data_IF_106811926993
#
_entry.id   IF_106811926993
#
_cell.length_a   1.000
_cell.length_b   1.000
_cell.length_c   1.000
_cell.angle_alpha   90.00
_cell.angle_beta   90.00
_cell.angle_gamma   90.00
#
_symmetry.space_group_name_H-M   'P 1'
#
loop_
_entity.id
_entity.type
_entity.pdbx_description
1 polymer ?
#
# COMPACT_ATOMS: atom_id res chain seq x y z
N UNK A 1 -50.35 -36.02 17.62
CA UNK A 1 -49.51 -36.05 16.33
C UNK A 1 -48.77 -34.28 16.37
N UNK A 2 -47.66 -34.58 16.63
CA UNK A 2 -46.45 -33.18 16.84
C UNK A 2 -45.52 -33.23 15.82
N UNK A 3 -46.42 -32.18 14.78
CA UNK A 3 -45.20 -31.66 13.85
C UNK A 3 -44.22 -31.43 13.93
N UNK A 4 -43.01 -32.16 13.91
CA UNK A 4 -41.98 -31.78 13.97
C UNK A 4 -41.57 -30.34 12.69
N UNK A 5 -41.05 -29.27 12.82
CA UNK A 5 -40.54 -28.05 12.19
C UNK A 5 -39.26 -28.44 11.85
N UNK A 6 -39.13 -28.88 10.53
CA UNK A 6 -37.52 -29.54 9.96
C UNK A 6 -37.41 -28.11 9.77
N UNK A 7 -36.20 -27.46 10.70
CA UNK A 7 -35.30 -26.13 9.78
C UNK A 7 -35.03 -26.26 8.35
N UNK A 8 -35.03 -25.84 7.39
CA UNK A 8 -34.35 -25.90 6.45
C UNK A 8 -33.07 -26.08 6.63
N UNK A 9 -32.21 -27.07 5.99
CA UNK A 9 -30.86 -27.11 6.02
C UNK A 9 -29.73 -25.84 5.87
N UNK A 10 -29.42 -25.46 6.99
CA UNK A 10 -28.67 -24.48 6.65
C UNK A 10 -27.23 -25.01 5.86
N UNK A 11 -27.69 -24.16 4.67
CA UNK A 11 -25.89 -24.14 3.76
C UNK A 11 -24.75 -23.92 4.92
N UNK A 12 -24.48 -24.49 5.15
CA UNK A 12 -22.99 -24.23 5.96
C UNK A 12 -22.19 -23.69 5.32
N UNK A 13 -22.49 -22.31 4.70
CA UNK A 13 -21.46 -21.67 4.71
C UNK A 13 -20.20 -21.22 5.65
N UNK A 14 -19.05 -21.70 5.10
CA UNK A 14 -17.61 -21.88 6.74
C UNK A 14 -17.78 -20.44 6.50
N UNK A 15 -17.54 -19.31 7.03
CA UNK A 15 -17.07 -18.07 7.21
C UNK A 15 -15.59 -17.77 6.72
N UNK A 16 -14.74 -19.11 7.34
CA UNK A 16 -13.47 -18.97 7.40
C UNK A 16 -13.15 -19.26 5.76
N UNK A 17 -13.75 -20.45 5.21
CA UNK A 17 -13.55 -20.87 3.42
C UNK A 17 -13.47 -19.70 2.98
N UNK A 18 -14.47 -18.31 2.92
CA UNK A 18 -14.78 -17.25 2.01
C UNK A 18 -13.70 -16.34 2.91
N UNK A 19 -13.42 -16.22 3.95
CA UNK A 19 -11.76 -15.56 4.53
C UNK A 19 -10.52 -15.44 3.55
N UNK A 20 -10.23 -16.98 3.70
CA UNK A 20 -9.20 -17.34 2.94
C UNK A 20 -9.34 -17.31 1.54
N UNK A 21 -10.45 -17.23 0.40
CA UNK A 21 -10.23 -16.72 -0.21
C UNK A 21 -10.64 -15.42 -1.10
N UNK A 22 -11.62 -14.62 -0.45
CA UNK A 22 -11.12 -13.00 -0.35
C UNK A 22 -9.92 -12.38 0.10
N UNK A 23 -8.97 -12.99 0.50
CA UNK A 23 -7.77 -12.44 1.07
C UNK A 23 -6.92 -13.09 -0.49
N UNK A 24 -6.69 -14.28 -0.33
CA UNK A 24 -5.60 -14.69 -1.67
C UNK A 24 -6.43 -13.69 -2.97
N UNK A 25 -7.46 -13.07 -3.33
CA UNK A 25 -7.80 -12.27 -4.63
C UNK A 25 -7.65 -10.95 -3.80
N UNK A 26 -7.78 -10.27 -2.97
CA UNK A 26 -7.74 -9.52 -2.44
C UNK A 26 -5.85 -8.57 -2.71
N UNK A 27 -5.49 -9.56 -1.91
CA UNK A 27 -3.66 -9.07 -2.52
C UNK A 27 -3.53 -8.72 -3.78
N UNK A 28 -3.34 -9.50 -4.38
CA UNK A 28 -3.02 -9.71 -5.87
C UNK A 28 -3.14 -8.01 -6.77
N UNK A 29 -4.66 -7.37 -5.86
CA UNK A 29 -5.27 -6.25 -6.43
C UNK A 29 -4.73 -5.16 -5.61
N UNK A 30 -3.57 -5.63 -4.68
CA UNK A 30 -3.03 -3.73 -4.34
C UNK A 30 -1.86 -3.91 -4.63
N UNK A 31 -1.31 -2.50 -4.93
CA UNK A 31 -0.41 -1.94 -5.28
C UNK A 31 0.41 -1.34 -4.32
N UNK A 32 -0.17 -0.13 -3.56
CA UNK A 32 0.60 0.67 -2.45
C UNK A 32 0.09 0.33 -1.63
N UNK A 33 -0.49 -0.72 -0.72
CA UNK A 33 -1.07 -1.63 -0.03
C UNK A 33 0.06 -3.27 -0.25
N UNK A 34 0.50 -3.71 -0.93
CA UNK A 34 1.60 -4.67 -1.38
C UNK A 34 2.52 -4.64 -0.47
N UNK A 35 3.15 -5.34 -0.18
CA UNK A 35 4.92 -5.87 0.51
C UNK A 35 5.37 -5.58 0.18
N UNK A 36 5.59 -5.25 -1.62
CA UNK A 36 6.65 -4.28 -1.95
C UNK A 36 6.62 -2.79 -1.99
N UNK A 37 5.19 -2.21 -1.26
CA UNK A 37 5.62 -1.40 -1.21
C UNK A 37 5.25 -0.24 0.53
N UNK A 38 4.01 -1.13 1.20
CA UNK A 38 4.04 -1.26 2.52
C UNK A 38 4.25 -2.63 3.49
N UNK A 39 4.92 -2.55 4.27
CA UNK A 39 4.99 -3.18 5.39
C UNK A 39 3.81 -3.47 5.74
N UNK A 40 3.24 -4.82 6.27
CA UNK A 40 2.31 -5.48 7.03
C UNK A 40 2.40 -6.14 8.55
N UNK A 41 3.99 -5.50 8.82
CA UNK A 41 4.47 -6.61 10.38
C UNK A 41 3.08 -6.45 11.26
N UNK A 42 2.50 -5.01 11.52
CA UNK A 42 1.92 -4.87 12.76
C UNK A 42 0.18 -5.33 12.15
N UNK A 43 -0.20 -6.32 11.24
CA UNK A 43 -1.66 -6.45 11.17
C UNK A 43 -2.27 -7.43 12.27
N UNK A 44 -1.42 -8.16 12.88
CA UNK A 44 -2.08 -9.25 13.86
C UNK A 44 -2.39 -8.80 14.99
N UNK A 45 -2.03 -7.63 15.71
CA UNK A 45 -2.58 -6.58 16.83
C UNK A 45 -4.61 -6.38 16.34
N UNK A 46 -5.01 -5.71 15.46
CA UNK A 46 -5.77 -5.23 15.67
C UNK A 46 -7.30 -6.28 15.39
N UNK A 47 -7.65 -5.64 16.27
CA UNK A 47 -9.38 -5.91 16.05
C UNK A 47 -10.58 -5.09 15.73
N UNK A 48 -10.58 -3.75 16.09
CA UNK A 48 -11.94 -2.79 15.79
C UNK A 48 -10.71 -1.73 15.22
N UNK A 49 -12.20 -0.84 14.71
CA UNK A 49 -11.69 0.86 14.47
C UNK A 49 -11.42 1.43 15.55
N UNK A 50 -10.65 2.52 15.58
CA UNK A 50 -9.95 3.33 16.61
C UNK A 50 -9.13 2.15 17.37
N UNK A 51 -8.29 1.04 16.99
CA UNK A 51 -6.90 0.23 17.77
C UNK A 51 -6.03 1.13 17.57
N UNK A 52 -4.92 0.86 18.07
CA UNK A 52 -3.71 1.81 18.17
C UNK A 52 -2.76 0.72 18.33
N UNK A 53 -1.70 0.38 17.57
CA UNK A 53 -0.68 -0.23 17.18
C UNK A 53 0.46 0.76 17.96
N UNK A 54 1.05 0.39 18.79
CA UNK A 54 2.69 1.03 18.94
C UNK A 54 3.97 0.56 18.19
N UNK A 55 4.51 1.42 17.63
CA UNK A 55 5.54 1.06 16.75
C UNK A 55 6.50 1.72 17.90
N UNK A 56 7.27 0.86 18.50
CA UNK A 56 9.09 1.35 19.21
C UNK A 56 10.18 1.24 18.44
N UNK A 57 11.01 2.21 18.05
CA UNK A 57 11.73 2.79 17.24
C UNK A 57 13.43 2.68 18.50
N UNK A 58 14.12 1.83 18.75
CA UNK A 58 15.51 2.35 19.44
C UNK A 58 16.17 3.54 18.67
N UNK A 59 16.67 4.13 19.03
CA UNK A 59 17.54 5.25 18.89
C UNK A 59 19.32 4.69 18.92
N UNK A 60 20.00 5.24 17.97
CA UNK A 60 21.44 4.71 18.07
C UNK A 60 22.13 5.58 19.10
N UNK A 61 22.40 4.32 19.98
CA UNK A 61 23.59 4.89 20.68
C UNK A 61 25.04 5.57 20.00
N UNK A 62 25.29 6.64 20.90
CA UNK A 62 26.71 7.57 20.44
C UNK A 62 27.75 6.68 20.95
N UNK A 63 28.52 6.49 19.56
CA UNK A 63 29.60 6.29 19.62
C UNK A 63 30.89 7.15 20.63
N UNK A 64 31.80 6.36 21.36
CA UNK A 64 32.30 7.87 22.37
C UNK A 64 33.80 6.99 22.08
N UNK A 65 34.74 8.35 22.45
CA UNK A 65 36.07 7.74 22.07
C UNK A 65 36.84 6.97 23.50
N UNK A 66 37.96 6.08 23.21
CA UNK A 66 37.93 5.42 24.97
C UNK A 66 39.46 6.11 24.90
N UNK A 67 39.56 6.68 26.06
CA UNK A 67 41.10 7.03 26.88
C UNK A 67 40.75 6.04 28.19
N UNK A 68 42.45 5.66 28.48
CA UNK A 68 42.58 5.04 29.50
C UNK A 68 42.17 5.73 31.12
N UNK A 69 42.33 7.46 30.71
CA UNK A 69 41.98 8.50 31.82
C UNK A 69 40.58 8.49 32.34
N UNK A 70 39.50 8.95 31.21
CA UNK A 70 38.05 8.85 31.44
C UNK A 70 37.42 7.39 31.81
N UNK A 71 37.66 6.70 31.06
CA UNK A 71 36.61 4.81 30.77
C UNK A 71 35.78 5.21 29.86
N UNK A 72 35.01 4.57 30.22
CA UNK A 72 33.61 4.36 29.34
C UNK A 72 32.35 5.07 30.22
N UNK A 73 31.35 5.64 29.72
CA UNK A 73 30.12 5.98 29.98
C UNK A 73 29.31 5.30 29.25
N UNK A 74 28.15 4.46 30.42
CA UNK A 74 27.37 3.38 29.85
C UNK A 74 26.67 4.87 29.23
N UNK A 75 25.67 4.68 28.58
CA UNK A 75 24.47 4.79 27.68
C UNK A 75 23.25 4.44 28.28
N UNK A 76 22.20 4.89 28.61
CA UNK A 76 20.74 3.99 28.28
C UNK A 76 20.23 4.21 27.09
N UNK A 77 19.73 3.26 26.89
CA UNK A 77 18.97 2.72 25.39
C UNK A 77 17.60 3.60 25.73
N UNK A 78 17.55 4.69 24.57
CA UNK A 78 16.18 5.31 24.42
C UNK A 78 15.16 4.69 23.22
N UNK A 79 13.93 5.02 23.32
CA UNK A 79 13.22 4.48 22.53
C UNK A 79 11.95 6.17 22.16
N UNK A 80 11.90 5.82 20.33
CA UNK A 80 10.61 6.41 20.37
C UNK A 80 9.54 6.08 19.94
N UNK A 81 8.50 5.87 20.40
CA UNK A 81 7.15 5.95 19.78
C UNK A 81 5.94 6.35 18.41
N UNK A 82 6.00 4.82 17.84
CA UNK A 82 4.97 5.80 16.63
C UNK A 82 3.66 5.53 16.69
N UNK A 83 2.46 5.51 16.44
CA UNK A 83 1.01 5.11 16.93
C UNK A 83 0.42 4.99 15.73
N UNK A 84 0.41 3.86 14.89
CA UNK A 84 -0.74 3.38 13.70
C UNK A 84 -2.09 3.39 14.21
N UNK A 85 -2.94 3.87 14.04
CA UNK A 85 -4.26 4.10 14.37
C UNK A 85 -5.08 3.70 13.06
N UNK A 86 -5.94 2.72 13.37
CA UNK A 86 -7.34 2.04 12.15
C UNK A 86 -7.94 3.44 12.31
N UNK A 87 -8.04 4.14 10.85
CA UNK A 87 -8.91 5.31 10.95
C UNK A 87 -10.17 4.83 10.12
N UNK A 88 -10.07 3.94 9.55
CA UNK A 88 -11.33 3.51 8.16
C UNK A 88 -12.15 2.22 8.61
N UNK A 89 -13.15 2.76 8.25
CA UNK A 89 -13.60 1.06 8.04
C UNK A 89 -15.03 1.29 7.18
N UNK A 90 -14.74 0.84 6.10
CA UNK A 90 -15.27 0.82 5.30
C UNK A 90 -16.36 -0.46 4.61
N UNK A 91 -17.43 -0.41 4.56
CA UNK A 91 -18.67 -1.50 4.02
C UNK A 91 -19.19 -1.38 2.75
N UNK A 92 -19.65 -2.66 2.58
CA UNK A 92 -20.21 -2.86 0.98
C UNK A 92 -21.34 -4.24 1.28
N UNK A 93 -22.90 -3.38 0.97
CA UNK A 93 -23.65 -4.33 1.37
C UNK A 93 -24.55 -4.31 -0.13
N UNK A 94 -24.47 -5.52 -0.89
CA UNK A 94 -25.38 -5.56 -2.22
C UNK A 94 -26.58 -6.52 -1.90
N UNK A 95 -27.42 -6.08 -2.30
CA UNK A 95 -29.24 -6.99 -1.95
C UNK A 95 -29.27 -7.37 -3.53
N UNK A 96 -29.65 -9.18 -3.58
CA UNK A 96 -29.88 -10.01 -4.15
C UNK A 96 -31.72 -10.18 -4.23
N UNK A 97 -31.92 -9.82 -5.32
CA UNK A 97 -33.88 -9.89 -5.22
C UNK A 97 -34.00 -11.36 -5.42
N UNK A 98 -34.91 -12.59 -4.76
CA UNK A 98 -35.27 -13.61 -5.42
C UNK A 98 -35.48 -13.34 -6.38
N UNK A 99 -35.73 -12.75 -7.36
CA UNK A 99 -36.51 -13.08 -8.75
C UNK A 99 -35.57 -12.84 -9.47
N UNK A 100 -34.70 -12.39 -9.42
CA UNK A 100 -33.50 -12.12 -9.80
C UNK A 100 -32.20 -13.43 -10.31
N UNK A 101 -32.39 -14.04 -8.90
CA UNK A 101 -31.81 -15.08 -8.46
C UNK A 101 -32.44 -16.27 -8.82
N UNK A 102 -33.68 -16.39 -9.34
CA UNK A 102 -34.64 -17.60 -10.20
C UNK A 102 -34.09 -17.16 -11.55
N UNK A 103 -33.98 -16.28 -12.01
CA UNK A 103 -33.45 -16.35 -13.10
C UNK A 103 -32.05 -16.06 -13.78
N UNK A 104 -31.32 -16.09 -13.04
CA UNK A 104 -30.10 -16.63 -13.30
C UNK A 104 -29.36 -17.84 -13.16
N UNK A 105 -29.78 -18.58 -14.05
CA UNK A 105 -29.31 -20.13 -13.52
C UNK A 105 -28.08 -20.59 -13.38
N UNK A 106 -27.09 -19.54 -13.32
CA UNK A 106 -25.58 -19.43 -12.74
C UNK A 106 -25.05 -18.88 -12.08
N UNK A 107 -25.32 -19.26 -10.56
CA UNK A 107 -24.14 -18.60 -9.37
C UNK A 107 -24.13 -17.05 -9.97
N UNK A 108 -24.67 -16.33 -9.02
CA UNK A 108 -24.45 -15.11 -9.05
C UNK A 108 -23.58 -14.47 -8.00
N UNK A 109 -23.46 -14.98 -7.10
CA UNK A 109 -22.62 -14.75 -5.94
C UNK A 109 -21.20 -14.86 -6.22
N UNK A 110 -20.40 -15.22 -7.11
CA UNK A 110 -19.15 -15.37 -7.35
C UNK A 110 -18.84 -13.68 -7.94
N UNK A 111 -19.59 -13.25 -9.24
CA UNK A 111 -19.12 -11.96 -10.02
C UNK A 111 -19.69 -11.21 -8.76
N UNK A 112 -20.83 -10.97 -8.29
CA UNK A 112 -20.77 -9.89 -7.42
C UNK A 112 -19.60 -9.63 -6.56
N UNK A 113 -18.96 -10.79 -5.72
CA UNK A 113 -18.17 -10.84 -4.42
C UNK A 113 -17.16 -10.49 -5.49
N UNK A 114 -16.54 -11.13 -6.54
CA UNK A 114 -15.21 -10.36 -7.09
C UNK A 114 -14.93 -8.73 -7.28
N UNK A 115 -16.65 -8.55 -7.61
CA UNK A 115 -16.39 -6.92 -7.58
C UNK A 115 -16.50 -6.06 -6.29
N UNK A 116 -16.99 -6.78 -5.19
CA UNK A 116 -17.27 -6.51 -4.16
C UNK A 116 -15.61 -6.39 -3.42
N UNK A 117 -15.01 -7.56 -3.50
CA UNK A 117 -13.16 -7.32 -3.43
C UNK A 117 -12.71 -5.93 -4.22
N UNK A 118 -12.52 -6.07 -6.08
CA UNK A 118 -12.53 -5.16 -6.50
C UNK A 118 -12.40 -4.04 -6.15
N UNK A 119 -13.67 -3.32 -5.55
CA UNK A 119 -14.20 -2.10 -4.83
C UNK A 119 -13.37 -1.49 -4.00
N UNK A 120 -13.11 -2.23 -2.73
CA UNK A 120 -12.23 -2.65 -1.80
C UNK A 120 -11.27 -2.77 -1.47
N UNK A 121 -10.79 -2.99 -2.23
CA UNK A 121 -9.19 -3.06 -3.05
C UNK A 121 -8.69 -1.37 -3.44
N UNK A 122 -9.55 -1.30 -4.26
CA UNK A 122 -9.45 0.31 -5.17
C UNK A 122 -9.60 0.98 -4.09
N UNK A 123 -10.21 1.02 -3.39
CA UNK A 123 -10.05 2.20 -1.80
C UNK A 123 -9.34 2.35 -1.13
N UNK A 124 -8.58 0.91 -0.46
CA UNK A 124 -7.62 0.69 0.47
C UNK A 124 -6.25 1.14 -0.65
N UNK A 125 -6.01 1.32 -1.92
CA UNK A 125 -4.76 0.91 -2.47
C UNK A 125 -4.93 2.75 -2.92
N UNK A 126 -5.94 3.64 -3.18
CA UNK A 126 -5.85 4.42 -3.02
C UNK A 126 -5.93 5.80 -1.82
N UNK A 127 -6.03 4.89 -0.69
CA UNK A 127 -5.97 5.25 0.76
C UNK A 127 -4.39 5.53 1.02
N UNK A 128 -3.40 4.80 1.41
CA UNK A 128 -2.36 4.20 1.01
C UNK A 128 -1.73 5.14 -0.12
N UNK A 129 -1.88 5.02 -1.24
CA UNK A 129 -0.98 6.03 -2.02
C UNK A 129 -1.23 7.27 -1.94
N UNK A 130 -2.42 8.00 -1.12
CA UNK A 130 -2.56 9.39 -0.41
C UNK A 130 -1.65 9.86 0.83
N UNK A 131 -1.60 8.79 1.68
CA UNK A 131 -0.42 8.90 2.65
C UNK A 131 0.81 8.53 2.45
N UNK A 132 1.11 7.95 1.71
CA UNK A 132 2.53 7.93 1.07
C UNK A 132 2.69 9.26 0.27
N UNK A 133 1.86 9.62 -0.72
CA UNK A 133 2.07 11.03 -1.43
C UNK A 133 2.15 12.25 -0.13
N UNK A 134 1.50 11.96 1.05
CA UNK A 134 1.86 13.14 1.79
C UNK A 134 3.15 13.03 2.58
N UNK A 135 3.35 12.00 3.02
CA UNK A 135 3.99 11.72 3.73
C UNK A 135 5.57 11.78 3.02
N UNK A 136 5.43 11.81 1.79
CA UNK A 136 7.08 11.33 0.56
C UNK A 136 7.75 13.07 0.67
N UNK A 137 8.95 12.83 0.56
CA UNK A 137 9.57 14.33 0.18
C UNK A 137 9.25 14.59 -1.43
N UNK A 138 8.98 15.50 -1.17
CA UNK A 138 8.98 16.33 -2.89
C UNK A 138 10.15 16.97 -3.61
N UNK A 139 10.51 16.51 -4.67
CA UNK A 139 11.32 16.55 -5.57
C UNK A 139 10.52 17.69 -6.63
N UNK A 140 11.66 18.31 -7.29
CA UNK A 140 11.24 19.21 -8.16
C UNK A 140 10.25 18.58 -9.57
N UNK A 141 9.47 19.36 -9.71
CA UNK A 141 8.57 18.87 -10.70
C UNK A 141 9.38 18.63 -12.03
N UNK A 142 9.30 17.74 -12.94
CA UNK A 142 9.67 17.08 -14.45
C UNK A 142 8.77 18.21 -15.01
N UNK A 143 9.64 19.15 -16.02
CA UNK A 143 9.04 19.49 -17.11
C UNK A 143 9.78 19.08 -18.31
N UNK A 144 9.70 18.21 -18.95
CA UNK A 144 9.52 17.50 -20.26
C UNK A 144 9.57 18.53 -21.12
N UNK A 145 10.18 18.32 -22.43
CA UNK A 145 10.07 19.09 -23.33
C UNK A 145 9.33 17.88 -24.72
N UNK A 146 8.25 18.35 -25.78
CA UNK A 146 7.78 17.26 -26.38
C UNK A 146 8.61 16.40 -27.02
N UNK A 147 9.87 15.97 -27.07
CA UNK A 147 10.93 15.94 -27.59
C UNK A 147 11.62 15.01 -26.57
N UNK A 148 11.84 15.25 -25.50
CA UNK A 148 12.36 14.93 -24.57
C UNK A 148 11.85 14.12 -23.50
N UNK A 149 10.91 13.54 -23.21
CA UNK A 149 10.10 13.24 -22.59
C UNK A 149 10.87 12.07 -21.64
N UNK A 150 11.29 10.96 -22.70
CA UNK A 150 11.51 9.57 -22.16
C UNK A 150 12.77 10.23 -21.37
N UNK A 151 13.90 10.95 -21.87
CA UNK A 151 14.91 11.19 -21.33
C UNK A 151 15.16 11.78 -20.08
N UNK A 152 14.00 12.71 -20.13
CA UNK A 152 13.61 13.58 -19.10
C UNK A 152 13.03 12.83 -17.42
N UNK A 153 12.38 11.60 -17.75
CA UNK A 153 11.35 10.62 -16.94
C UNK A 153 12.50 9.89 -16.26
N UNK A 154 13.42 9.46 -17.28
CA UNK A 154 14.26 8.94 -16.90
C UNK A 154 15.94 9.60 -15.92
N UNK A 155 15.64 10.51 -16.71
CA UNK A 155 16.71 11.40 -14.93
C UNK A 155 16.59 11.64 -13.81
N UNK A 156 14.88 11.51 -13.56
CA UNK A 156 14.18 11.88 -12.89
C UNK A 156 14.05 10.97 -11.91
N UNK A 157 13.95 9.54 -12.54
CA UNK A 157 14.66 8.50 -12.07
C UNK A 157 16.21 7.67 -11.25
N UNK A 158 17.21 8.69 -11.44
CA UNK A 158 18.04 8.63 -11.31
C UNK A 158 18.35 9.53 -10.22
N UNK A 159 18.06 10.81 -9.97
CA UNK A 159 17.38 12.00 -9.13
C UNK A 159 17.07 11.28 -8.31
N UNK A 160 16.00 10.40 -8.07
CA UNK A 160 15.12 9.65 -7.00
C UNK A 160 16.26 9.00 -6.28
N UNK A 161 16.85 8.00 -7.07
CA UNK A 161 18.22 6.86 -7.08
C UNK A 161 19.35 7.93 -6.05
N UNK A 162 19.48 8.45 -6.35
CA UNK A 162 20.48 9.81 -5.86
C UNK A 162 20.37 10.26 -4.15
N UNK A 163 18.96 10.78 -4.17
CA UNK A 163 18.32 11.38 -3.16
C UNK A 163 18.24 10.47 -1.86
N UNK A 164 17.57 8.94 -2.26
CA UNK A 164 17.49 7.41 -1.76
C UNK A 164 18.97 7.41 -1.01
N UNK A 165 20.30 7.36 -1.93
CA UNK A 165 21.32 7.45 -1.56
C UNK A 165 22.13 7.79 -0.92
N UNK A 166 21.87 9.14 -1.06
CA UNK A 166 22.36 10.69 0.11
C UNK A 166 21.67 10.11 1.39
N UNK A 167 20.61 9.49 1.35
CA UNK A 167 19.98 8.83 3.10
C UNK A 167 19.70 7.94 3.44
N UNK A 168 21.21 6.68 3.00
CA UNK A 168 21.09 5.60 3.22
C UNK A 168 20.68 4.76 2.99
N UNK A 169 19.21 4.98 2.44
CA UNK A 169 18.61 3.96 2.17
C UNK A 169 18.64 2.49 1.83
N UNK A 170 18.40 1.33 2.31
CA UNK A 170 19.03 0.14 1.38
C UNK A 170 18.36 -0.44 0.18
N UNK A 171 18.95 -1.58 -0.12
CA UNK A 171 18.74 -1.79 -1.50
C UNK A 171 17.17 -2.48 -1.40
N UNK A 172 16.71 -3.06 -2.18
CA UNK A 172 14.93 -3.40 -2.02
C UNK A 172 14.11 -2.21 -2.39
N UNK A 173 14.17 -1.07 -2.81
CA UNK A 173 13.91 -0.10 -3.53
C UNK A 173 12.32 -0.95 -4.72
N UNK A 174 11.36 0.69 -4.34
CA UNK A 174 10.49 0.35 -5.19
C UNK A 174 10.10 1.80 -6.25
N UNK A 175 10.09 1.72 -6.96
CA UNK A 175 9.44 3.34 -7.77
C UNK A 175 7.84 2.66 -8.12
N UNK A 176 6.54 3.48 -7.96
CA UNK A 176 5.74 3.69 -8.41
C UNK A 176 5.29 4.44 -9.32
N UNK A 177 4.50 3.99 -10.81
CA UNK A 177 5.03 5.00 -11.87
C UNK A 177 3.25 5.12 -12.58
N UNK A 178 2.70 6.03 -13.18
CA UNK A 178 1.47 6.33 -13.81
C UNK A 178 1.95 5.31 -15.34
N UNK A 179 0.23 4.78 -15.35
CA UNK A 179 0.72 4.60 -16.98
C UNK A 179 1.24 5.24 -18.08
N UNK A 180 1.37 6.36 -17.63
CA UNK A 180 1.46 7.25 -19.14
C UNK A 180 3.17 7.27 -18.73
N UNK A 181 3.60 7.25 -17.77
CA UNK A 181 5.05 7.63 -17.13
C UNK A 181 5.67 6.20 -17.58
N UNK A 182 5.18 5.17 -17.55
CA UNK A 182 5.58 3.83 -17.52
C UNK A 182 5.65 3.62 -19.42
N UNK A 183 4.47 4.38 -20.13
CA UNK A 183 4.82 4.08 -21.55
C UNK A 183 6.42 4.68 -21.82
N UNK A 184 6.21 5.94 -21.72
CA UNK A 184 7.63 6.85 -22.14
C UNK A 184 8.62 6.35 -21.35
N UNK A 185 8.82 5.62 -20.30
CA UNK A 185 9.77 4.77 -19.62
C UNK A 185 10.55 3.80 -20.79
N UNK A 186 9.53 2.52 -21.27
CA UNK A 186 9.71 1.86 -21.81
C UNK A 186 10.29 2.45 -23.61
N UNK A 187 10.05 3.45 -23.52
CA UNK A 187 10.66 3.78 -25.12
C UNK A 187 12.16 4.65 -25.01
N UNK A 188 12.08 4.47 -24.05
CA UNK A 188 13.73 4.99 -23.54
C UNK A 188 14.70 3.73 -23.78
N UNK A 189 16.06 3.89 -24.40
CA UNK A 189 16.92 3.43 -25.38
C UNK A 189 17.46 2.21 -24.18
N UNK A 190 17.98 3.06 -23.27
CA UNK A 190 18.79 2.23 -21.89
C UNK A 190 17.78 1.22 -21.09
N UNK A 191 16.58 1.55 -21.36
CA UNK A 191 15.14 0.58 -20.57
C UNK A 191 14.78 -0.47 -21.56
N UNK A 192 14.58 -0.36 -22.90
CA UNK A 192 14.33 -0.75 -24.07
C UNK A 192 15.97 -2.04 -24.27
N UNK A 193 16.73 -1.44 -24.10
CA UNK A 193 18.13 -2.60 -24.21
C UNK A 193 18.16 -3.34 -23.13
N UNK A 194 18.18 -2.83 -21.75
CA UNK A 194 18.09 -3.88 -20.48
C UNK A 194 17.01 -4.37 -20.85
N UNK A 195 15.82 -4.92 -21.10
CA UNK A 195 15.12 -5.51 -21.66
C UNK A 195 15.38 -6.98 -22.46
N UNK A 196 16.47 -6.42 -23.30
CA UNK A 196 16.56 -7.07 -24.25
C UNK A 196 18.42 -7.91 -23.99
N UNK A 197 18.47 -7.71 -23.04
CA UNK A 197 19.72 -8.51 -22.25
C UNK A 197 20.00 -9.15 -21.01
N UNK A 198 18.77 -8.59 -20.81
CA UNK A 198 18.62 -9.03 -18.95
C UNK A 198 17.83 -10.11 -18.99
N UNK A 199 18.31 -11.24 -17.95
CA UNK A 199 17.48 -12.30 -17.47
C UNK A 199 16.01 -11.68 -16.70
N UNK A 200 14.89 -11.55 -17.90
CA UNK A 200 13.37 -11.21 -16.93
C UNK A 200 13.01 -10.13 -18.09
N UNK A 201 12.32 -11.14 -18.94
CA UNK A 201 11.25 -10.39 -19.56
C UNK A 201 9.98 -9.77 -19.18
N UNK A 202 9.36 -8.69 -19.38
CA UNK A 202 8.71 -8.25 -19.49
C UNK A 202 7.63 -8.70 -18.55
N UNK A 203 7.49 -9.12 -17.66
CA UNK A 203 6.53 -10.30 -17.17
C UNK A 203 5.31 -9.44 -16.39
N UNK A 204 4.52 -10.99 -16.25
CA UNK A 204 2.72 -10.71 -16.46
C UNK A 204 1.95 -9.97 -15.54
N UNK A 205 3.05 -9.65 -14.58
CA UNK A 205 2.69 -9.67 -13.02
C UNK A 205 2.27 -7.81 -12.94
N UNK A 206 2.79 -7.08 -13.82
CA UNK A 206 2.70 -5.50 -13.89
C UNK A 206 3.84 -5.11 -13.46
N UNK A 207 5.15 -5.95 -12.58
CA UNK A 207 6.56 -5.82 -12.30
C UNK A 207 7.34 -5.59 -14.18
N UNK A 208 6.88 -3.92 -13.94
CA UNK A 208 8.16 -3.65 -15.58
C UNK A 208 9.12 -4.05 -15.78
N UNK A 209 10.34 -4.16 -14.80
CA UNK A 209 11.10 -4.30 -15.06
C UNK A 209 12.12 -3.83 -13.83
N UNK A 210 13.56 -4.09 -13.74
CA UNK A 210 14.50 -3.44 -12.48
C UNK A 210 15.25 -2.54 -13.35
N UNK A 211 15.11 -1.25 -13.07
CA UNK A 211 15.94 0.17 -13.12
C UNK A 211 16.18 0.66 -12.38
N UNK A 212 17.90 0.86 -12.07
CA UNK A 212 18.62 1.61 -11.32
C UNK A 212 18.99 1.47 -10.07
N UNK A 213 18.52 -0.08 -9.80
CA UNK A 213 18.30 -0.69 -8.18
C UNK A 213 17.05 -0.88 -7.54
N UNK A 214 15.63 -0.24 -8.39
CA UNK A 214 14.70 -0.32 -8.33
C UNK A 214 13.47 -1.31 -8.73
N UNK A 215 12.60 -2.02 -8.44
CA UNK A 215 11.21 -2.73 -8.86
C UNK A 215 10.75 -1.72 -9.34
N UNK A 216 9.76 -1.58 -10.73
CA UNK A 216 9.04 -0.72 -11.13
C UNK A 216 8.00 -1.48 -11.22
N UNK A 217 6.60 -1.04 -10.51
CA UNK A 217 5.33 -1.15 -10.19
C UNK A 217 4.28 -0.08 -11.13
N UNK A 218 3.26 -0.22 -11.39
CA UNK A 218 2.43 0.63 -12.31
C UNK A 218 1.25 0.73 -11.39
N UNK A 219 0.67 1.55 -11.45
CA UNK A 219 -0.96 1.49 -10.64
C UNK A 219 -2.00 2.71 -11.28
N UNK A 220 -3.14 2.83 -11.63
CA UNK A 220 -3.99 3.51 -12.00
C UNK A 220 -4.30 4.54 -11.05
N UNK A 221 -4.26 4.06 -9.52
CA UNK A 221 -4.56 4.82 -8.88
C UNK A 221 -3.53 5.82 -7.99
N UNK A 222 -2.90 6.52 -9.02
CA UNK A 222 -2.02 7.45 -8.80
C UNK A 222 -3.13 8.79 -7.80
N UNK A 223 -2.25 9.35 -6.32
CA UNK A 223 -2.99 10.31 -5.83
C UNK A 223 -2.52 11.49 -6.55
N UNK A 224 -3.50 12.28 -6.30
CA UNK A 224 -3.35 13.63 -7.40
C UNK A 224 -2.46 14.31 -7.11
N UNK A 225 -1.79 15.10 -8.21
CA UNK A 225 -0.54 15.62 -8.58
C UNK A 225 0.77 15.11 -8.18
N UNK A 226 0.78 14.06 -8.55
CA UNK A 226 1.94 12.72 -8.22
C UNK A 226 1.79 11.71 -9.30
N UNK A 227 2.88 11.42 -10.22
CA UNK A 227 3.20 11.05 -11.28
C UNK A 227 4.15 9.56 -10.94
N UNK A 228 5.12 9.81 -10.20
CA UNK A 228 5.79 8.91 -9.74
C UNK A 228 6.82 8.77 -8.37
N UNK A 229 6.55 8.37 -7.64
CA UNK A 229 6.72 8.08 -6.11
C UNK A 229 8.31 6.75 -6.11
N UNK A 230 8.90 7.01 -5.33
CA UNK A 230 10.13 6.19 -4.96
C UNK A 230 10.39 5.78 -3.66
N UNK A 231 10.72 4.54 -3.11
CA UNK A 231 10.70 4.86 -1.64
C UNK A 231 11.33 2.84 -1.34
N UNK A 232 11.43 3.07 -0.04
CA UNK A 232 11.51 1.31 0.58
C UNK A 232 10.26 1.39 1.59
N UNK A 233 9.68 0.19 1.25
CA UNK A 233 8.52 -0.82 1.86
C UNK A 233 8.77 -0.62 3.25
N UNK A 234 9.72 -0.26 4.53
CA UNK A 234 10.00 -0.20 5.53
C UNK A 234 9.19 1.35 6.01
N UNK A 235 9.10 2.16 5.12
CA UNK A 235 8.86 3.57 5.50
C UNK A 235 7.26 3.61 5.55
N UNK A 236 6.83 2.97 5.10
CA UNK A 236 5.01 2.62 4.50
C UNK A 236 4.66 1.38 5.61
N UNK A 237 3.57 1.60 6.42
CA UNK A 237 2.73 0.57 7.25
C UNK A 237 1.61 0.22 6.73
N UNK A 238 0.70 -0.89 6.17
CA UNK A 238 -0.58 -0.65 6.06
C UNK A 238 -0.77 -2.23 7.02
N UNK A 239 -2.26 -1.35 7.63
CA UNK A 239 -2.51 -2.89 8.39
C UNK A 239 -4.36 -2.85 7.85
N UNK A 240 -4.55 -4.12 7.78
CA UNK A 240 -5.95 -4.26 7.61
C UNK A 240 -6.92 -5.65 8.49
N UNK A 241 -7.93 -5.38 8.37
CA UNK A 241 -8.96 -6.53 9.04
C UNK A 241 -10.23 -7.06 7.91
N UNK A 242 -10.46 -7.77 7.30
CA UNK A 242 -11.54 -7.92 7.07
C UNK A 242 -12.48 -8.94 7.94
N UNK A 243 -14.19 -8.49 8.24
CA UNK A 243 -14.83 -9.43 9.15
C UNK A 243 -15.62 -9.96 8.52
N UNK A 244 -15.36 -10.37 7.22
CA UNK A 244 -15.64 -11.67 6.57
C UNK A 244 -16.94 -11.20 5.73
N UNK A 245 -17.92 -11.96 4.92
CA UNK A 245 -19.32 -11.56 4.15
C UNK A 245 -19.98 -12.14 5.86
N UNK A 246 -21.20 -11.87 5.37
CA UNK A 246 -22.43 -12.16 6.24
C UNK A 246 -23.57 -11.97 4.86
N UNK A 247 -24.46 -12.64 5.35
CA UNK A 247 -25.98 -13.31 4.53
C UNK A 247 -26.95 -12.65 5.64
N UNK A 248 -27.64 -12.18 4.97
CA UNK A 248 -28.95 -11.86 5.83
C UNK A 248 -30.56 -11.39 5.31
N UNK A 249 -31.89 -11.53 5.29
CA UNK A 249 -32.56 -10.92 4.62
C UNK A 249 -32.85 -9.47 5.16
N UNK A 250 -33.39 -8.96 3.79
CA UNK A 250 -34.00 -7.64 4.44
C UNK A 250 -35.11 -7.28 4.67
N UNK A 251 -34.72 -6.71 6.10
CA UNK A 251 -36.05 -6.50 6.53
C UNK A 251 -37.41 -5.77 5.72
N UNK A 252 -36.78 -4.61 4.94
CA UNK A 252 -37.63 -3.98 4.15
C UNK A 252 -37.62 -4.16 2.63
N UNK A 253 -37.22 -5.28 2.03
CA UNK A 253 -37.53 -5.79 0.84
C UNK A 253 -37.11 -7.04 0.88
N UNK A 254 -38.20 -7.91 -0.39
CA UNK A 254 -38.06 -9.18 -0.58
C UNK A 254 -36.58 -9.71 -1.27
N UNK A 255 -35.43 -9.54 -0.02
CA UNK A 255 -34.13 -10.04 -0.65
C UNK A 255 -33.10 -10.43 -0.11
N UNK A 256 -32.39 -10.92 -0.21
CA UNK A 256 -31.08 -11.18 0.55
C UNK A 256 -30.15 -10.19 0.29
N UNK A 257 -29.18 -9.92 1.53
CA UNK A 257 -28.39 -9.01 1.41
C UNK A 257 -26.87 -10.03 2.14
N UNK A 258 -26.04 -9.67 1.15
CA UNK A 258 -24.42 -10.03 1.32
C UNK A 258 -23.79 -8.49 1.51
N UNK A 259 -23.25 -8.50 3.10
CA UNK A 259 -22.30 -7.55 3.70
C UNK A 259 -21.26 -7.81 3.76
N UNK A 260 -20.12 -6.82 3.72
CA UNK A 260 -18.42 -7.06 4.20
C UNK A 260 -17.84 -5.85 4.90
N UNK A 261 -17.38 -5.82 5.84
CA UNK A 261 -16.88 -4.95 6.38
C UNK A 261 -15.25 -4.87 6.73
N UNK A 262 -14.62 -4.00 5.91
CA UNK A 262 -13.18 -3.93 5.91
C UNK A 262 -12.45 -2.75 6.54
N UNK A 263 -12.22 -3.62 7.92
CA UNK A 263 -11.13 -2.11 8.61
C UNK A 263 -10.00 -1.94 8.23
N UNK A 264 -9.25 -0.73 8.52
CA UNK A 264 -8.04 -0.53 7.82
C UNK A 264 -7.19 0.71 8.24
N UNK A 265 -6.14 0.70 8.53
CA UNK A 265 -5.31 2.07 8.49
C UNK A 265 -3.80 1.77 7.50
N UNK A 266 -3.22 3.29 8.08
CA UNK A 266 -1.91 2.97 7.34
C UNK A 266 -1.51 4.51 7.85
N UNK A 267 0.56 3.87 7.91
CA UNK A 267 0.92 5.16 8.12
C UNK A 267 2.73 5.02 7.71
N UNK A 268 2.62 6.28 7.80
CA UNK A 268 4.29 6.55 7.49
C UNK A 268 5.21 6.03 8.65
N UNK A 269 5.87 4.95 8.74
CA UNK A 269 6.95 4.99 9.69
C UNK A 269 8.33 5.68 9.24
N UNK A 270 8.63 6.67 10.20
CA UNK A 270 10.10 7.32 10.70
C UNK A 270 11.28 6.64 11.30
N UNK A 271 11.85 7.08 10.89
CA UNK A 271 13.69 6.86 11.51
C UNK A 271 14.10 7.53 12.26
N UNK A 272 14.62 7.86 13.58
CA UNK A 272 15.15 8.26 14.34
C UNK A 272 16.53 9.22 13.76
N UNK A 273 17.11 8.32 12.77
CA UNK A 273 18.61 8.88 12.20
C UNK A 273 18.46 9.80 11.00
N UNK A 274 16.84 9.25 10.11
CA UNK A 274 16.67 10.10 8.68
C UNK A 274 15.15 11.48 9.45
N UNK A 275 14.76 11.07 9.92
CA UNK A 275 13.47 11.84 10.16
C UNK A 275 13.33 12.88 11.42
N UNK A 276 12.83 14.28 10.94
CA UNK A 276 13.06 15.26 12.36
C UNK A 276 12.31 14.87 13.41
N UNK A 277 12.85 14.56 14.72
CA UNK A 277 12.10 14.46 16.08
C UNK A 277 12.36 16.20 16.61
N UNK A 278 11.01 15.84 17.64
CA UNK A 278 10.76 17.04 18.15
C UNK A 278 11.17 17.03 19.51
N UNK A 279 11.35 17.92 20.84
CA UNK A 279 12.21 18.00 22.25
C UNK A 279 11.72 16.85 22.80
N UNK A 280 10.54 16.58 22.58
CA UNK A 280 9.36 15.40 23.43
C UNK A 280 9.55 13.90 23.14
N UNK A 281 11.24 13.77 21.98
CA UNK A 281 11.64 12.54 21.24
C UNK A 281 10.19 11.58 20.59
N UNK A 282 9.32 12.74 20.27
CA UNK A 282 8.20 12.35 19.42
C UNK A 282 8.63 12.72 17.78
N UNK A 283 8.29 12.22 16.50
CA UNK A 283 8.13 12.28 15.37
C UNK A 283 7.57 14.02 15.12
N UNK A 284 8.29 14.93 13.97
CA UNK A 284 7.03 15.47 13.30
C UNK A 284 6.85 15.01 12.24
N UNK A 285 5.24 15.00 12.42
CA UNK A 285 4.44 14.40 11.35
C UNK A 285 4.10 15.38 10.21
N UNK A 286 4.28 16.47 10.52
CA UNK A 286 4.12 17.44 9.57
C UNK A 286 5.27 17.55 8.85
N UNK A 287 6.36 16.79 8.78
CA UNK A 287 7.23 17.19 8.06
C UNK A 287 7.79 16.10 7.20
N UNK A 288 8.01 15.91 5.67
CA UNK A 288 8.36 14.91 5.15
C UNK A 288 9.60 13.98 5.03
N UNK A 289 9.21 12.28 5.53
CA UNK A 289 10.38 11.72 5.64
C UNK A 289 11.23 11.38 3.89
N UNK A 290 12.29 11.30 4.25
CA UNK A 290 13.76 11.33 3.64
C UNK A 290 13.55 10.02 2.73
N UNK A 291 12.59 8.87 3.60
CA UNK A 291 12.82 7.39 2.99
C UNK A 291 11.93 7.08 1.73
N UNK A 292 11.07 8.29 1.39
CA UNK A 292 9.67 8.10 0.22
C UNK A 292 9.94 9.63 -0.32
N UNK A 293 10.67 9.38 -1.93
CA UNK A 293 10.45 10.55 -2.42
C UNK A 293 9.12 10.80 -3.31
N UNK A 294 8.77 11.71 -4.08
CA UNK A 294 7.28 11.36 -4.99
C UNK A 294 8.06 12.93 -5.83
N UNK A 295 7.84 13.17 -7.17
CA UNK A 295 7.95 14.01 -8.27
C UNK A 295 6.33 13.50 -9.59
N UNK A 296 5.69 15.24 -9.75
CA UNK A 296 4.92 15.24 -10.53
C UNK A 296 5.86 15.72 -11.99
N UNK A 297 5.06 15.25 -12.83
CA UNK A 297 5.07 15.61 -14.12
C UNK A 297 4.19 16.52 -14.90
N UNK A 298 5.02 17.82 -15.11
CA UNK A 298 4.29 18.44 -16.03
C UNK A 298 3.94 18.41 -17.56
N UNK A 299 3.08 17.74 -17.95
CA UNK A 299 3.19 17.05 -19.61
C UNK A 299 2.90 18.45 -20.37
N UNK A 300 3.64 18.31 -21.46
CA UNK A 300 3.33 19.50 -22.39
C UNK A 300 2.26 19.50 -23.24
N UNK A 301 1.90 20.53 -23.02
CA UNK A 301 0.65 20.69 -24.02
C UNK A 301 0.87 20.34 -25.50
N UNK A 302 -0.17 19.40 -26.01
CA UNK A 302 -0.40 19.41 -27.36
C UNK A 302 -0.78 20.58 -28.17
#
# INVERSE_FOLDING_TARGET
MSLAYQQPGTTTFIPEIWDAELLTQFDPLLVWASPFVSNNKYEGEIRQKGDVVHINSLLRPTVGDYTIADGMTAQRPETVDQKLTITEAKYLQVLVEDAERVQLAGGLDSPINQQMIRALAREADAFMGNIIAIGATALPAITPTAENIPQSLYSAILDMMLELDSSDIPAGRYVVVSPRVKRYLIEHPSVANAAAYGEGGVTANGVVARLAGFTILTTTAMPAGVDIVAGHSEFATYASQFTGFREGQSEKYRADYIDTLHLYGGKIVRYPELDTKKADNTFDESKPTKGIVKAAVTWPTS
#
